data_IF_795449901258
#
_entry.id   IF_795449901258
#
_cell.length_a   1.000
_cell.length_b   1.000
_cell.length_c   1.000
_cell.angle_alpha   90.00
_cell.angle_beta   90.00
_cell.angle_gamma   90.00
#
_symmetry.space_group_name_H-M   'P 1'
#
loop_
_entity.id
_entity.type
_entity.pdbx_description
1 polymer ?
#
# COMPACT_ATOMS: atom_id res chain seq x y z
N UNK A 1 -20.64 -24.78 52.56
CA UNK A 1 -20.41 -23.63 52.46
C UNK A 1 -19.32 -23.53 51.54
N UNK A 2 -19.36 -23.58 50.25
CA UNK A 2 -18.20 -24.12 49.03
C UNK A 2 -17.21 -22.48 48.67
N UNK A 3 -16.58 -22.23 49.15
CA UNK A 3 -16.19 -21.01 48.56
C UNK A 3 -15.13 -21.46 47.02
N UNK A 4 -15.80 -20.37 45.92
CA UNK A 4 -15.76 -20.27 45.15
C UNK A 4 -14.45 -19.67 44.73
N UNK A 5 -13.65 -20.03 44.14
CA UNK A 5 -11.96 -19.66 43.52
C UNK A 5 -12.56 -18.65 42.10
N UNK A 6 -12.42 -18.10 42.56
CA UNK A 6 -12.66 -16.93 41.15
C UNK A 6 -11.04 -16.89 40.43
N UNK A 7 -11.31 -17.59 39.17
CA UNK A 7 -10.31 -17.72 38.42
C UNK A 7 -10.30 -16.49 37.52
N UNK A 8 -9.81 -15.62 37.95
CA UNK A 8 -9.22 -14.60 37.17
C UNK A 8 -8.19 -14.79 36.05
N UNK A 9 -9.14 -15.05 35.10
CA UNK A 9 -7.92 -15.17 33.46
C UNK A 9 -7.91 -14.40 33.30
N UNK A 10 -5.81 -13.92 32.72
CA UNK A 10 -5.68 -12.46 32.48
C UNK A 10 -6.21 -11.74 31.61
N UNK A 11 -6.65 -12.54 30.62
CA UNK A 11 -7.51 -12.51 29.35
C UNK A 11 -8.85 -11.29 29.34
N UNK A 12 -9.12 -10.95 30.64
CA UNK A 12 -10.63 -10.23 30.95
C UNK A 12 -10.57 -9.05 31.47
N UNK A 13 -9.08 -8.48 31.72
CA UNK A 13 -8.66 -7.16 31.92
C UNK A 13 -9.07 -6.09 30.90
N UNK A 14 -10.01 -5.55 30.29
CA UNK A 14 -10.28 -4.14 29.57
C UNK A 14 -9.65 -3.21 30.17
N UNK A 15 -8.38 -3.41 29.19
CA UNK A 15 -7.74 -1.96 29.50
C UNK A 15 -8.22 -0.65 29.25
N UNK A 16 -8.59 0.62 29.70
CA UNK A 16 -8.86 1.62 29.39
C UNK A 16 -8.14 1.76 28.52
N UNK A 17 -8.48 2.98 27.13
CA UNK A 17 -7.72 3.78 26.28
C UNK A 17 -6.56 4.55 26.87
N UNK A 18 -6.64 5.29 28.09
CA UNK A 18 -6.54 5.88 28.81
C UNK A 18 -5.31 4.98 29.83
N UNK A 19 -5.17 3.98 30.24
CA UNK A 19 -4.49 3.50 31.04
C UNK A 19 -3.43 2.50 29.66
N UNK A 20 -3.44 2.62 28.87
CA UNK A 20 -2.85 1.86 27.60
C UNK A 20 -1.86 3.43 26.78
N UNK A 21 -2.54 4.46 26.92
CA UNK A 21 -1.66 5.80 26.90
C UNK A 21 -0.61 6.12 28.21
N UNK A 22 -1.15 5.73 29.24
CA UNK A 22 0.00 6.40 30.31
C UNK A 22 1.28 4.65 30.43
N UNK A 23 0.41 3.96 29.99
CA UNK A 23 1.72 2.46 30.05
C UNK A 23 2.83 2.68 29.12
N UNK A 24 2.06 2.93 28.07
CA UNK A 24 3.11 3.75 27.07
C UNK A 24 3.79 4.69 27.04
N UNK A 25 3.89 5.61 27.78
CA UNK A 25 4.36 6.83 28.31
C UNK A 25 5.70 6.29 29.01
N UNK A 26 5.28 5.29 30.58
CA UNK A 26 6.47 4.97 30.78
C UNK A 26 7.59 4.15 30.38
N UNK A 27 6.78 2.85 29.39
CA UNK A 27 7.75 2.13 28.49
C UNK A 27 9.13 3.10 28.02
N UNK A 28 8.40 4.34 27.16
CA UNK A 28 9.07 5.05 26.10
C UNK A 28 9.96 5.78 27.76
N UNK A 29 9.41 6.54 28.50
CA UNK A 29 10.63 7.07 29.54
C UNK A 29 11.37 6.38 30.21
N UNK A 30 11.53 4.59 30.07
CA UNK A 30 12.28 4.00 30.87
C UNK A 30 12.84 3.59 30.33
N UNK A 31 12.73 3.37 28.92
CA UNK A 31 14.53 3.16 27.96
C UNK A 31 15.19 4.26 28.01
N UNK A 32 14.66 5.69 28.05
CA UNK A 32 15.68 6.57 27.36
C UNK A 32 16.45 7.01 29.17
N UNK A 33 15.82 6.89 30.34
CA UNK A 33 15.84 7.11 31.28
C UNK A 33 17.32 5.69 32.14
N UNK A 34 16.87 4.67 31.68
CA UNK A 34 17.41 3.41 31.30
C UNK A 34 19.10 3.12 30.73
N UNK A 35 18.61 3.61 29.69
CA UNK A 35 19.75 4.09 28.62
C UNK A 35 21.08 4.83 28.95
N UNK A 36 20.75 5.95 29.53
CA UNK A 36 21.53 7.23 29.98
C UNK A 36 21.89 6.31 31.30
N UNK A 37 21.63 5.99 32.61
CA UNK A 37 21.87 5.67 33.39
C UNK A 37 23.00 4.00 33.71
N UNK A 38 22.63 3.35 32.21
CA UNK A 38 23.04 2.12 31.84
C UNK A 38 24.34 2.23 30.85
N UNK A 39 24.68 3.52 30.76
CA UNK A 39 25.84 3.92 29.92
C UNK A 39 26.68 4.27 31.07
N UNK A 40 26.60 4.92 32.31
CA UNK A 40 27.52 5.35 33.15
C UNK A 40 28.46 3.78 33.83
N UNK A 41 27.65 2.79 33.62
CA UNK A 41 28.37 1.52 34.64
C UNK A 41 28.66 0.83 33.74
N UNK A 42 28.36 0.74 32.70
CA UNK A 42 30.13 -0.35 31.74
C UNK A 42 31.27 0.44 31.49
N UNK A 43 31.66 0.57 32.72
CA UNK A 43 33.62 0.89 32.62
C UNK A 43 34.20 -0.47 32.11
N UNK A 44 34.30 -0.56 30.94
CA UNK A 44 35.75 -0.86 30.25
C UNK A 44 35.48 -2.70 29.85
N UNK A 45 34.84 -3.01 28.63
CA UNK A 45 35.76 -4.02 28.36
C UNK A 45 35.09 -4.17 26.57
N UNK A 46 35.91 -3.95 25.53
CA UNK A 46 36.35 -3.44 24.40
C UNK A 46 35.16 -5.05 23.45
N UNK A 47 34.12 -4.29 23.42
CA UNK A 47 33.01 -5.52 22.50
C UNK A 47 31.89 -4.00 22.31
N UNK A 48 32.70 -2.98 20.92
CA UNK A 48 31.61 -2.15 21.21
C UNK A 48 30.20 -2.54 19.67
N UNK A 49 29.72 -3.55 20.61
CA UNK A 49 28.40 -3.61 19.78
C UNK A 49 27.36 -2.42 19.46
N UNK A 50 28.04 -1.03 18.54
CA UNK A 50 27.37 -0.28 18.49
C UNK A 50 26.08 -0.88 17.49
N UNK A 51 24.66 -0.29 18.71
CA UNK A 51 23.96 -0.73 18.24
C UNK A 51 23.13 0.82 16.97
N UNK A 52 24.10 0.89 16.12
CA UNK A 52 23.54 0.79 15.01
C UNK A 52 22.06 1.58 15.12
N UNK A 53 21.45 2.29 15.27
CA UNK A 53 20.24 3.20 15.11
C UNK A 53 20.05 2.55 13.82
N UNK A 54 19.17 2.16 13.42
CA UNK A 54 18.87 1.54 11.76
C UNK A 54 18.02 2.20 11.59
N UNK A 55 18.56 3.48 11.04
CA UNK A 55 18.25 4.03 9.55
C UNK A 55 17.14 3.41 9.05
N UNK A 56 15.90 2.85 9.49
CA UNK A 56 14.73 2.40 8.16
C UNK A 56 14.63 2.49 6.74
N UNK A 57 15.79 3.76 6.04
CA UNK A 57 15.92 3.12 4.74
C UNK A 57 16.47 1.91 4.56
N UNK A 58 16.18 0.63 4.43
CA UNK A 58 16.54 -0.70 4.14
C UNK A 58 15.31 -0.47 2.74
N UNK A 59 15.87 0.00 1.72
CA UNK A 59 15.19 0.13 0.39
C UNK A 59 14.70 -1.75 0.57
N UNK A 60 13.34 -1.63 0.41
CA UNK A 60 13.19 -2.64 -0.03
C UNK A 60 13.98 -3.45 -1.68
N UNK A 61 14.29 -4.61 -1.31
CA UNK A 61 15.03 -5.79 -2.29
C UNK A 61 13.42 -6.09 -3.07
N UNK A 62 13.49 -5.85 -3.88
CA UNK A 62 11.98 -6.16 -5.29
C UNK A 62 12.25 -7.76 -5.01
N UNK A 63 11.09 -8.29 -4.25
CA UNK A 63 11.47 -9.86 -3.90
C UNK A 63 11.28 -10.46 -5.12
N UNK A 64 12.33 -11.68 -5.63
CA UNK A 64 12.26 -11.36 -7.53
C UNK A 64 11.06 -13.05 -7.52
N UNK A 65 10.82 -13.65 -5.93
CA UNK A 65 9.48 -14.37 -6.20
C UNK A 65 8.17 -14.12 -5.66
N UNK A 66 7.77 -12.82 -5.93
CA UNK A 66 5.78 -12.67 -5.72
C UNK A 66 5.39 -13.04 -7.16
N UNK A 67 4.65 -13.95 -7.06
CA UNK A 67 3.70 -14.22 -7.79
C UNK A 67 2.78 -13.72 -8.21
N UNK A 68 2.45 -13.17 -9.51
CA UNK A 68 0.99 -12.84 -10.04
C UNK A 68 0.23 -13.09 -9.55
N UNK A 69 -1.25 -13.02 -9.19
CA UNK A 69 -2.48 -13.63 -8.59
C UNK A 69 -3.19 -13.09 -9.72
N UNK A 70 -3.55 -12.11 -10.72
CA UNK A 70 -4.34 -11.74 -11.51
C UNK A 70 -3.99 -10.84 -12.90
N UNK A 71 -2.90 -10.43 -12.66
CA UNK A 71 -2.06 -9.62 -14.19
C UNK A 71 -1.29 -10.71 -14.78
N UNK A 72 -1.73 -10.49 -16.14
CA UNK A 72 -0.57 -11.05 -16.75
C UNK A 72 1.10 -10.56 -16.50
N UNK A 73 2.38 -10.36 -17.22
CA UNK A 73 3.75 -10.18 -17.18
C UNK A 73 3.47 -8.88 -17.97
N UNK A 74 2.59 -8.36 -18.70
CA UNK A 74 2.23 -7.13 -19.72
C UNK A 74 1.80 -6.28 -18.82
N UNK A 75 0.10 -6.80 -18.42
CA UNK A 75 -0.71 -5.56 -17.38
C UNK A 75 0.70 -5.19 -16.25
N UNK A 76 1.10 -6.00 -15.54
CA UNK A 76 2.07 -5.70 -15.01
C UNK A 76 2.89 -4.69 -14.85
N UNK A 77 3.97 -5.37 -16.29
CA UNK A 77 4.74 -3.81 -17.11
C UNK A 77 3.95 -2.31 -16.67
N UNK A 78 2.72 -2.36 -17.46
CA UNK A 78 2.25 -0.89 -17.67
C UNK A 78 1.82 -0.56 -16.30
N UNK A 79 1.13 -1.47 -15.58
CA UNK A 79 0.44 -1.01 -14.62
C UNK A 79 1.93 -0.26 -13.49
N UNK A 80 2.81 -1.24 -13.51
CA UNK A 80 4.30 -0.42 -12.34
C UNK A 80 4.87 0.70 -13.58
N UNK A 81 4.64 0.97 -14.63
CA UNK A 81 5.01 2.00 -15.19
C UNK A 81 3.58 2.98 -14.87
N UNK A 82 3.03 3.11 -14.72
CA UNK A 82 1.79 4.13 -15.00
C UNK A 82 1.60 4.35 -12.95
N UNK A 83 2.43 3.59 -12.14
CA UNK A 83 1.80 3.42 -10.57
C UNK A 83 3.24 4.75 -10.47
N UNK A 84 4.13 4.28 -11.07
CA UNK A 84 5.81 5.05 -10.84
C UNK A 84 5.42 6.50 -11.54
N UNK A 85 4.66 6.96 -12.47
CA UNK A 85 4.47 8.33 -13.20
C UNK A 85 3.44 9.01 -11.87
N UNK A 86 2.54 8.48 -11.00
CA UNK A 86 1.84 8.92 -10.07
C UNK A 86 2.45 9.45 -9.34
N UNK A 87 3.08 8.21 -8.39
CA UNK A 87 4.11 8.06 -6.80
C UNK A 87 5.71 7.94 -7.57
N UNK A 88 6.14 8.73 -7.73
CA UNK A 88 7.75 8.78 -8.70
C UNK A 88 8.40 8.44 -6.78
N UNK A 89 9.94 8.34 -7.03
CA UNK A 89 10.72 8.62 -6.24
C UNK A 89 11.44 9.77 -6.24
N UNK A 90 11.57 10.47 -4.58
CA UNK A 90 12.08 11.81 -5.03
C UNK A 90 13.26 11.40 -3.48
N UNK A 91 13.24 13.25 -2.74
CA UNK A 91 14.23 13.50 -1.93
C UNK A 91 13.45 12.88 -0.49
N UNK A 92 12.40 12.96 -0.38
CA UNK A 92 11.39 11.84 0.52
C UNK A 92 11.64 10.80 0.89
N UNK A 93 11.50 9.71 -0.59
CA UNK A 93 11.74 8.47 0.03
C UNK A 93 11.45 7.51 -1.63
N UNK A 94 11.47 6.51 -1.53
CA UNK A 94 11.21 5.52 -2.82
C UNK A 94 9.91 5.88 -3.74
N UNK A 95 9.66 5.31 -4.49
CA UNK A 95 8.74 5.16 -5.79
C UNK A 95 8.08 4.20 -5.61
N UNK A 96 6.53 3.85 -6.22
CA UNK A 96 5.57 3.31 -6.48
C UNK A 96 6.30 1.78 -6.76
N UNK A 97 7.15 1.87 -7.30
CA UNK A 97 7.74 1.03 -8.08
C UNK A 97 8.88 0.07 -6.70
N UNK A 98 9.50 0.43 -6.66
CA UNK A 98 10.00 0.10 -5.45
C UNK A 98 9.47 -0.44 -4.04
N UNK A 99 8.62 0.47 -3.77
CA UNK A 99 7.35 -0.07 -2.92
C UNK A 99 6.54 -1.17 -3.32
N UNK A 100 7.08 -1.65 -4.40
CA UNK A 100 5.92 -3.22 -5.16
C UNK A 100 4.13 -2.30 -5.60
N UNK A 101 3.78 -1.57 -5.46
CA UNK A 101 3.04 -1.40 -5.53
C UNK A 101 1.81 -1.84 -6.54
N UNK A 102 2.73 -2.33 -7.91
CA UNK A 102 1.85 -2.97 -8.56
C UNK A 102 1.65 -4.50 -8.14
N UNK A 103 1.83 -4.92 -7.54
CA UNK A 103 2.00 -5.74 -6.96
C UNK A 103 0.73 -5.88 -5.73
N UNK A 104 0.91 -5.12 -4.83
CA UNK A 104 -0.33 -4.53 -3.70
C UNK A 104 -1.46 -4.81 -4.96
N UNK A 105 -1.79 -3.89 -6.22
CA UNK A 105 -2.79 -3.79 -6.76
C UNK A 105 -3.30 -4.71 -7.24
N UNK A 106 -1.91 -6.03 -8.12
CA UNK A 106 -2.32 -7.67 -8.25
C UNK A 106 -3.49 -7.95 -7.64
N UNK A 107 -2.80 -7.95 -6.33
CA UNK A 107 -3.24 -9.09 -5.10
C UNK A 107 -4.70 -8.72 -4.78
N UNK A 108 -5.15 -7.09 -4.97
CA UNK A 108 -6.03 -6.43 -4.72
C UNK A 108 -7.84 -6.90 -5.34
N UNK A 109 -6.88 -7.02 -7.00
CA UNK A 109 -7.81 -7.13 -7.89
C UNK A 109 -8.30 -8.31 -8.30
N UNK A 110 -7.11 -9.51 -7.59
CA UNK A 110 -7.35 -10.82 -7.49
C UNK A 110 -8.64 -10.87 -6.48
N UNK A 111 -8.90 -10.26 -5.74
CA UNK A 111 -9.31 -10.57 -4.55
C UNK A 111 -10.88 -10.13 -4.17
N UNK A 112 -11.76 -10.23 -2.90
CA UNK A 112 -12.51 -9.49 -2.99
C UNK A 112 -13.38 -7.84 -3.39
N UNK A 113 -12.45 -7.40 -3.43
CA UNK A 113 -12.18 -6.08 -3.50
C UNK A 113 -12.45 -5.54 -5.23
N UNK A 114 -11.50 -6.26 -5.88
CA UNK A 114 -11.94 -6.17 -7.48
C UNK A 114 -13.15 -6.93 -8.17
N UNK A 115 -13.79 -8.35 -7.39
CA UNK A 115 -14.65 -8.25 -7.92
C UNK A 115 -16.34 -7.60 -6.75
N UNK A 116 -15.62 -6.74 -6.63
CA UNK A 116 -17.03 -5.69 -5.32
C UNK A 116 -17.80 -6.53 -4.66
N UNK A 117 -17.42 -7.46 -3.93
CA UNK A 117 -18.01 -8.52 -3.08
C UNK A 117 -18.81 -7.66 -1.88
N UNK A 118 -18.15 -6.28 -1.43
CA UNK A 118 -19.24 -5.56 -0.54
C UNK A 118 -20.02 -4.39 -0.80
N UNK A 119 -20.09 -4.36 -2.12
CA UNK A 119 -20.76 -3.28 -3.02
C UNK A 119 -22.16 -3.33 -2.71
N UNK A 120 -22.65 -4.45 -2.67
CA UNK A 120 -23.86 -4.54 -2.63
C UNK A 120 -25.11 -4.52 -3.29
N UNK A 121 -24.50 -4.89 -4.45
CA UNK A 121 -25.19 -4.29 -5.80
C UNK A 121 -26.18 -5.93 -6.09
N UNK A 122 -27.86 -5.78 -5.46
CA UNK A 122 -28.57 -5.54 -5.57
C UNK A 122 -29.43 -4.85 -5.90
N UNK A 123 -29.82 -5.02 -7.21
CA UNK A 123 -31.10 -4.00 -7.43
C UNK A 123 -30.23 -2.84 -9.44
N UNK A 124 -31.29 -2.52 -9.39
CA UNK A 124 -31.54 -2.08 -11.16
C UNK A 124 -30.65 -1.04 -10.96
N UNK A 125 -29.42 -0.57 -11.79
CA UNK A 125 -28.66 0.44 -12.36
C UNK A 125 -28.97 1.58 -12.92
N UNK A 126 -29.14 2.63 -12.19
CA UNK A 126 -29.70 3.82 -12.59
C UNK A 126 -28.59 4.73 -12.89
N UNK A 127 -28.72 5.82 -13.86
CA UNK A 127 -27.69 6.97 -14.04
C UNK A 127 -27.47 7.39 -12.20
N UNK A 128 -26.42 7.54 -11.77
CA UNK A 128 -26.41 7.97 -10.74
C UNK A 128 -26.17 9.85 -10.56
N UNK A 129 -26.52 10.76 -9.99
CA UNK A 129 -26.18 11.96 -9.54
C UNK A 129 -24.44 11.93 -9.14
N UNK A 130 -24.12 13.15 -8.86
CA UNK A 130 -22.63 13.19 -8.97
C UNK A 130 -22.08 13.06 -7.98
N UNK A 131 -22.78 13.01 -6.87
CA UNK A 131 -22.42 12.96 -5.41
C UNK A 131 -22.71 11.31 -4.48
N UNK A 132 -22.78 10.14 -5.90
CA UNK A 132 -24.01 9.20 -5.81
C UNK A 132 -22.72 8.17 -5.87
N UNK A 133 -21.40 8.61 -6.54
CA UNK A 133 -20.04 7.30 -7.03
C UNK A 133 -20.71 6.92 -7.89
N UNK A 134 -19.70 6.12 -8.61
CA UNK A 134 -20.48 4.92 -9.58
C UNK A 134 -20.91 4.10 -9.66
N UNK A 135 -22.41 4.00 -10.74
CA UNK A 135 -23.44 3.29 -10.53
C UNK A 135 -23.25 2.09 -11.76
N UNK A 136 -22.66 1.50 -11.68
CA UNK A 136 -21.82 0.76 -12.84
C UNK A 136 -21.88 -0.83 -12.65
N UNK A 137 -22.27 -1.96 -13.61
CA UNK A 137 -22.64 -3.38 -13.45
C UNK A 137 -21.13 -4.04 -13.33
N UNK A 138 -20.24 -3.03 -13.99
CA UNK A 138 -18.42 -3.54 -14.29
C UNK A 138 -17.79 -3.87 -13.22
N UNK A 139 -17.35 -4.77 -12.92
CA UNK A 139 -16.77 -5.13 -11.60
C UNK A 139 -15.03 -4.10 -11.82
N UNK A 140 -14.97 -3.94 -10.09
CA UNK A 140 -13.51 -2.83 -10.52
C UNK A 140 -11.71 -3.57 -11.67
N UNK A 141 -12.02 -5.11 -11.09
CA UNK A 141 -10.76 -6.14 -11.73
C UNK A 141 -10.96 -5.63 -13.35
N UNK A 142 -12.23 -5.67 -13.95
CA UNK A 142 -12.68 -5.61 -15.32
C UNK A 142 -12.26 -4.32 -16.16
N UNK A 143 -12.92 -3.45 -15.27
CA UNK A 143 -12.59 -1.59 -15.23
C UNK A 143 -11.22 -1.53 -15.18
N UNK A 144 -10.60 -1.81 -14.61
CA UNK A 144 -8.95 -1.67 -14.45
C UNK A 144 -8.23 -2.40 -15.65
N UNK A 145 -8.40 -3.88 -16.00
CA UNK A 145 -8.17 -4.05 -17.05
C UNK A 145 -8.34 -3.39 -18.58
N UNK A 146 -9.64 -2.80 -18.51
CA UNK A 146 -10.19 -1.89 -19.67
C UNK A 146 -9.43 -0.63 -19.56
N UNK A 147 -8.75 -0.16 -18.43
CA UNK A 147 -8.05 1.09 -18.17
C UNK A 147 -6.60 0.56 -18.98
N UNK A 148 -6.03 -0.67 -18.39
CA UNK A 148 -4.70 -0.82 -19.38
C UNK A 148 -4.69 -0.81 -20.61
N UNK A 149 -5.87 -1.25 -21.21
CA UNK A 149 -5.89 -2.12 -22.89
C UNK A 149 -5.82 -0.09 -23.07
N UNK A 150 -7.21 0.81 -22.92
CA UNK A 150 -7.05 2.22 -23.23
C UNK A 150 -5.37 3.15 -23.12
N UNK A 151 -4.54 2.70 -22.00
CA UNK A 151 -3.30 3.31 -21.91
C UNK A 151 -2.21 3.10 -23.12
N UNK A 152 -2.04 1.45 -23.27
CA UNK A 152 -1.39 1.09 -24.52
C UNK A 152 -1.83 1.88 -26.15
N UNK A 153 -3.35 1.35 -25.95
CA UNK A 153 -4.27 1.96 -27.62
C UNK A 153 -3.70 3.14 -27.57
N UNK A 154 -3.93 4.00 -26.34
CA UNK A 154 -3.91 5.78 -26.88
C UNK A 154 -2.24 5.84 -27.25
N UNK A 155 -1.40 5.11 -26.36
CA UNK A 155 -0.17 5.47 -26.75
C UNK A 155 0.07 4.90 -27.90
N UNK A 156 0.18 4.16 -28.09
CA UNK A 156 -0.14 3.28 -29.86
C UNK A 156 -0.50 4.80 -30.85
N UNK A 157 -1.62 4.77 -30.63
CA UNK A 157 -2.05 5.77 -31.12
C UNK A 157 -1.57 7.13 -31.37
N UNK A 158 -0.80 7.88 -30.74
CA UNK A 158 -0.14 8.91 -30.05
C UNK A 158 0.99 8.76 -30.63
N UNK A 159 1.61 8.00 -30.30
CA UNK A 159 3.12 7.73 -30.59
C UNK A 159 3.59 6.87 -30.99
N UNK A 160 3.17 5.84 -31.56
CA UNK A 160 3.18 4.60 -31.93
C UNK A 160 4.56 3.36 -31.16
N UNK A 161 3.92 3.57 -29.93
CA UNK A 161 4.68 2.63 -28.86
C UNK A 161 3.88 2.52 -27.59
N UNK A 162 4.04 1.52 -26.76
CA UNK A 162 3.58 1.10 -26.08
C UNK A 162 3.53 1.81 -24.99
N UNK A 163 2.58 1.86 -23.95
CA UNK A 163 2.67 3.15 -22.54
C UNK A 163 4.43 2.84 -22.19
N UNK A 164 3.97 1.39 -21.79
CA UNK A 164 5.30 0.97 -20.64
C UNK A 164 6.18 1.08 -21.41
N UNK A 165 6.50 1.63 -22.49
CA UNK A 165 8.00 1.71 -23.57
C UNK A 165 8.53 3.31 -23.32
N UNK A 166 7.41 4.51 -23.59
CA UNK A 166 6.98 5.46 -23.43
C UNK A 166 8.31 6.22 -22.02
N UNK A 167 8.82 7.47 -22.65
CA UNK A 167 9.44 8.10 -22.00
C UNK A 167 8.92 9.13 -20.96
N UNK A 168 9.27 8.88 -19.50
CA UNK A 168 8.19 9.46 -18.04
C UNK A 168 7.31 10.63 -18.47
N UNK A 169 8.14 11.83 -19.44
CA UNK A 169 7.16 12.67 -19.61
C UNK A 169 5.41 12.42 -20.90
N UNK A 170 6.02 11.42 -22.06
CA UNK A 170 4.99 10.96 -22.54
C UNK A 170 4.09 10.37 -21.62
N UNK A 171 4.35 9.45 -20.80
CA UNK A 171 3.65 9.55 -20.04
C UNK A 171 2.96 9.66 -18.55
N UNK A 172 3.41 10.86 -18.51
CA UNK A 172 2.84 12.13 -18.22
C UNK A 172 1.38 12.50 -18.66
N UNK A 173 1.89 12.58 -19.96
CA UNK A 173 0.51 13.60 -21.03
C UNK A 173 -0.32 12.26 -21.51
N UNK A 174 -0.02 11.07 -21.83
CA UNK A 174 -0.41 10.38 -21.14
C UNK A 174 -2.11 10.27 -20.31
N UNK A 175 -1.41 9.83 -19.26
CA UNK A 175 -2.17 10.08 -17.69
C UNK A 175 -2.93 11.21 -17.88
N UNK A 176 -2.83 12.53 -17.55
CA UNK A 176 -3.20 13.65 -17.72
C UNK A 176 -4.17 13.73 -18.53
N UNK A 177 -4.34 13.21 -20.27
CA UNK A 177 -5.34 13.05 -20.72
C UNK A 177 -6.65 11.90 -20.01
N UNK A 178 -6.17 10.90 -19.41
CA UNK A 178 -7.34 10.42 -19.01
C UNK A 178 -7.73 10.91 -18.08
N UNK A 179 -7.32 11.82 -17.05
CA UNK A 179 -7.49 12.13 -15.47
C UNK A 179 -8.59 13.20 -16.42
N UNK A 180 -8.35 13.88 -17.44
CA UNK A 180 -9.07 15.04 -18.07
C UNK A 180 -10.38 14.60 -18.85
N UNK A 181 -10.49 13.32 -18.60
CA UNK A 181 -11.94 12.71 -19.40
C UNK A 181 -11.63 12.70 -20.75
N UNK A 182 -10.40 12.82 -21.54
CA UNK A 182 -9.73 13.24 -23.09
C UNK A 182 -10.04 12.11 -24.22
N UNK A 183 -9.77 10.71 -23.14
CA UNK A 183 -10.30 9.42 -23.44
C UNK A 183 -11.19 8.35 -23.09
N UNK A 184 -11.90 7.95 -23.80
CA UNK A 184 -12.89 6.94 -23.56
C UNK A 184 -12.18 5.81 -23.60
N UNK A 185 -12.81 5.18 -22.23
CA UNK A 185 -12.78 3.06 -21.73
C UNK A 185 -13.73 2.47 -22.76
#
# INVERSE_FOLDING_TARGET
>A
MSEQEKNNTVLDKRSSRRTFIKNSGLTVGGVVLGGALGSLLIKDDKSATTTKTQNHAATPKANPNVALMFFTPNQYQVTQAAVERIFPEDANGPGAKELNAAIYIDHQLAGPWGSNVKDYRLGAFYKAEENQGPQTKILRKDLFLAGLVSLDKYSNEQYEVDFKELEAAKQDEVLLSFSEGKVEL
#
